data_IF_476944805557
#
_entry.id   IF_476944805557
#
_cell.length_a   1.000
_cell.length_b   1.000
_cell.length_c   1.000
_cell.angle_alpha   90.00
_cell.angle_beta   90.00
_cell.angle_gamma   90.00
#
_symmetry.space_group_name_H-M   'P 1'
#
loop_
_entity.id
_entity.type
_entity.pdbx_description
1 polymer ?
#
# COMPACT_ATOMS: atom_id res chain seq x y z
N UNK A 1 -14.41 13.58 -8.95
CA UNK A 1 -13.47 12.95 -9.17
C UNK A 1 -13.09 13.88 -7.33
N UNK A 2 -13.25 12.71 -6.41
CA UNK A 2 -13.28 13.26 -5.01
C UNK A 2 -11.76 13.96 -4.63
N UNK A 3 -12.07 15.45 -4.24
CA UNK A 3 -10.23 15.81 -3.89
C UNK A 3 -9.93 15.05 -2.70
N UNK A 4 -9.26 14.12 -2.56
CA UNK A 4 -9.06 13.76 -1.72
C UNK A 4 -7.90 14.67 -0.60
N UNK A 5 -8.21 14.10 0.08
CA UNK A 5 -7.06 15.07 1.64
C UNK A 5 -5.44 14.75 1.09
N UNK A 6 -5.13 15.78 0.59
CA UNK A 6 -3.72 15.68 -0.01
C UNK A 6 -2.65 15.95 0.93
N UNK A 7 -2.12 15.14 2.12
CA UNK A 7 -0.55 15.36 2.50
C UNK A 7 0.09 15.56 1.88
N UNK A 8 1.41 16.76 2.44
CA UNK A 8 2.29 17.01 1.90
C UNK A 8 3.44 17.04 2.52
N UNK A 9 2.96 16.42 3.69
CA UNK A 9 3.94 15.70 4.96
C UNK A 9 2.94 14.85 6.02
N UNK A 10 4.55 14.77 6.16
CA UNK A 10 4.46 13.16 7.19
C UNK A 10 3.97 13.99 8.76
N UNK A 11 2.67 14.33 8.63
CA UNK A 11 2.25 14.80 9.88
C UNK A 11 1.41 13.55 10.53
N UNK A 12 2.06 12.98 11.68
CA UNK A 12 1.48 11.98 12.63
C UNK A 12 -0.18 12.22 12.92
N UNK A 13 -0.49 13.59 13.54
CA UNK A 13 -1.10 13.85 13.93
C UNK A 13 -2.57 14.02 13.05
N UNK A 14 -2.40 14.61 12.18
CA UNK A 14 -3.34 14.29 10.81
C UNK A 14 -3.46 13.16 9.95
N UNK A 15 -2.68 12.37 10.06
CA UNK A 15 -2.79 11.07 9.58
C UNK A 15 -3.79 10.45 10.84
N UNK A 16 -3.58 10.45 11.95
CA UNK A 16 -4.05 9.59 12.51
C UNK A 16 -5.57 9.87 12.46
N UNK A 17 -5.53 11.68 12.23
CA UNK A 17 -7.45 11.98 12.41
C UNK A 17 -7.95 11.79 11.02
N UNK A 18 -7.22 11.54 10.00
CA UNK A 18 -7.64 10.59 8.77
C UNK A 18 -8.21 9.18 8.50
N UNK A 19 -7.42 8.48 9.33
CA UNK A 19 -7.58 7.00 9.94
C UNK A 19 -8.84 7.08 11.02
N UNK A 20 -9.03 7.74 11.68
CA UNK A 20 -10.23 7.44 12.99
C UNK A 20 -11.17 8.15 12.05
N UNK A 21 -11.03 9.18 11.25
CA UNK A 21 -12.62 9.53 10.44
C UNK A 21 -12.63 8.88 9.25
N UNK A 22 -12.03 7.35 9.36
CA UNK A 22 -12.62 6.46 8.08
C UNK A 22 -12.17 7.25 6.84
N UNK A 23 -11.46 7.89 6.73
CA UNK A 23 -11.23 8.55 5.11
C UNK A 23 -9.96 8.19 4.43
N UNK A 24 -9.97 8.37 3.38
CA UNK A 24 -9.21 7.75 2.15
C UNK A 24 -8.08 9.12 1.78
N UNK A 25 -6.57 9.07 2.00
CA UNK A 25 -5.90 10.18 1.62
C UNK A 25 -4.78 9.83 0.56
N UNK A 26 -4.40 10.74 0.43
CA UNK A 26 -2.89 10.43 -0.49
C UNK A 26 -1.68 11.57 -0.18
N UNK A 27 -0.69 10.52 0.40
CA UNK A 27 1.07 11.23 1.26
C UNK A 27 1.61 11.10 -0.22
N UNK A 28 1.91 12.80 -0.66
CA UNK A 28 2.97 12.81 -1.76
C UNK A 28 4.29 13.41 -1.32
N UNK A 29 5.32 13.72 -1.95
CA UNK A 29 6.73 13.44 -1.75
C UNK A 29 7.49 12.63 -0.85
N UNK A 30 7.06 11.44 -0.68
CA UNK A 30 7.63 10.40 0.14
C UNK A 30 8.86 10.10 -0.42
N UNK A 31 9.74 10.04 0.20
CA UNK A 31 11.25 9.66 0.48
C UNK A 31 11.77 8.04 0.41
N UNK A 32 10.71 8.08 1.80
CA UNK A 32 11.18 6.50 2.70
C UNK A 32 9.77 5.34 2.75
N UNK A 33 9.90 5.50 1.41
CA UNK A 33 8.03 4.38 1.09
C UNK A 33 8.27 3.03 2.38
N UNK A 34 9.67 2.30 2.78
CA UNK A 34 9.41 1.39 3.56
C UNK A 34 8.92 1.63 4.69
N UNK A 35 9.94 3.22 5.52
CA UNK A 35 9.18 3.31 6.54
C UNK A 35 7.65 4.14 6.79
N UNK A 36 7.94 4.97 5.70
CA UNK A 36 6.17 5.72 5.90
C UNK A 36 5.30 4.66 5.89
N UNK A 37 5.13 3.57 5.04
CA UNK A 37 4.36 2.34 4.85
C UNK A 37 4.09 1.79 6.43
N UNK A 38 5.19 0.75 6.57
CA UNK A 38 5.67 0.54 8.16
C UNK A 38 4.32 1.24 9.04
N UNK A 39 4.75 2.46 9.44
CA UNK A 39 4.09 3.40 10.04
C UNK A 39 2.85 4.02 10.13
N UNK A 40 1.83 3.85 8.51
CA UNK A 40 1.04 3.82 8.32
C UNK A 40 0.37 2.61 8.87
N UNK A 41 0.70 1.21 8.35
CA UNK A 41 -0.07 -0.06 9.07
C UNK A 41 0.04 0.18 10.00
N UNK A 42 1.12 0.49 11.31
CA UNK A 42 0.72 0.17 12.42
C UNK A 42 0.12 1.41 12.96
N UNK A 43 -0.24 2.19 12.21
CA UNK A 43 -1.09 3.14 12.94
C UNK A 43 -3.00 3.00 12.30
N UNK A 44 -3.05 2.07 11.18
CA UNK A 44 -4.44 1.48 11.20
C UNK A 44 -4.25 -0.03 11.98
N UNK A 45 -3.13 -0.43 12.34
CA UNK A 45 -3.12 -1.89 13.10
C UNK A 45 -3.89 -1.74 14.56
N UNK A 46 -3.28 -0.25 15.04
CA UNK A 46 -3.69 -0.12 16.23
C UNK A 46 -5.27 -0.09 16.78
N UNK A 47 -5.95 0.57 15.21
CA UNK A 47 -7.21 0.96 15.29
C UNK A 47 -7.84 -0.17 15.15
N UNK A 48 -7.49 -1.51 15.06
CA UNK A 48 -8.37 -2.67 14.93
C UNK A 48 -8.60 -3.08 13.30
N UNK A 49 -8.00 -2.41 12.90
CA UNK A 49 -8.13 -2.53 11.26
C UNK A 49 -7.61 -3.23 10.64
N UNK A 50 -7.69 -3.49 9.39
CA UNK A 50 -6.57 -4.43 8.44
C UNK A 50 -6.37 -3.65 7.27
N UNK A 51 -4.79 -3.64 6.64
CA UNK A 51 -4.72 -2.77 5.55
C UNK A 51 -4.09 -3.92 4.72
N UNK A 52 -3.64 -3.43 3.10
CA UNK A 52 -3.13 -4.19 2.28
C UNK A 52 -2.50 -3.34 1.85
N UNK A 53 -1.51 -3.54 1.53
CA UNK A 53 0.28 -2.88 0.74
C UNK A 53 0.24 -3.66 -0.23
N UNK A 54 0.23 -2.17 -1.48
CA UNK A 54 0.62 -2.94 -2.66
C UNK A 54 1.34 -2.04 -3.71
N UNK A 55 2.32 -2.39 -4.48
CA UNK A 55 2.73 -1.40 -5.45
C UNK A 55 2.16 -1.00 -6.44
N UNK A 56 1.78 0.37 -7.27
CA UNK A 56 0.72 0.16 -8.03
C UNK A 56 2.01 0.26 -9.38
N UNK A 57 1.62 0.25 -10.38
CA UNK A 57 2.60 0.22 -11.63
C UNK A 57 3.51 -1.28 -12.14
N UNK A 58 3.41 -2.58 -11.21
CA UNK A 58 4.31 -3.62 -11.03
C UNK A 58 4.37 -4.41 -12.20
N UNK A 59 2.69 -4.71 -12.36
CA UNK A 59 2.08 -5.33 -12.89
C UNK A 59 2.75 -5.87 -14.27
N UNK A 60 3.17 -4.48 -15.05
CA UNK A 60 3.49 -4.26 -16.53
C UNK A 60 5.60 -5.07 -16.98
N UNK A 61 5.73 -4.71 -15.35
CA UNK A 61 7.39 -4.55 -15.20
C UNK A 61 7.61 -6.64 -14.67
N UNK A 62 6.51 -6.92 -14.15
CA UNK A 62 6.84 -7.98 -13.48
C UNK A 62 6.74 -9.54 -14.59
N UNK A 63 5.49 -9.12 -15.09
CA UNK A 63 5.48 -10.00 -16.18
C UNK A 63 6.36 -10.12 -17.23
N UNK A 64 7.01 -9.22 -17.51
CA UNK A 64 8.21 -9.12 -18.24
C UNK A 64 9.59 -9.67 -17.96
N UNK A 65 9.86 -9.59 -16.68
CA UNK A 65 10.65 -10.21 -16.17
C UNK A 65 10.53 -11.47 -15.80
N UNK A 66 9.54 -12.29 -15.53
CA UNK A 66 9.02 -13.52 -15.06
C UNK A 66 9.51 -14.87 -16.46
N UNK A 67 9.02 -14.23 -17.73
CA UNK A 67 8.76 -14.61 -18.77
C UNK A 67 10.27 -15.49 -19.44
N UNK A 68 11.35 -14.51 -19.08
CA UNK A 68 12.40 -14.83 -19.94
C UNK A 68 13.75 -15.12 -19.00
N UNK A 69 13.90 -15.49 -17.12
CA UNK A 69 14.52 -15.85 -17.00
C UNK A 69 14.32 -16.65 -15.54
N UNK A 70 15.51 -16.96 -14.98
CA UNK A 70 16.07 -17.96 -13.71
C UNK A 70 14.78 -17.84 -12.48
N UNK A 71 13.99 -16.02 -11.93
CA UNK A 71 13.82 -15.98 -11.60
C UNK A 71 12.20 -16.08 -11.92
N UNK A 72 11.63 -16.91 -13.00
CA UNK A 72 10.00 -18.08 -13.21
C UNK A 72 10.07 -18.55 -11.63
N UNK A 73 11.04 -19.56 -11.46
CA UNK A 73 11.23 -20.40 -10.31
C UNK A 73 10.56 -19.77 -8.83
N UNK A 74 11.55 -18.71 -8.62
CA UNK A 74 11.38 -17.87 -7.24
C UNK A 74 9.95 -16.78 -7.48
N UNK A 75 9.91 -16.41 -8.50
CA UNK A 75 8.43 -15.99 -8.61
C UNK A 75 7.25 -16.88 -8.02
N UNK A 76 7.52 -18.48 -8.83
CA UNK A 76 6.11 -19.24 -8.25
C UNK A 76 6.07 -19.41 -6.57
N UNK A 77 7.11 -19.48 -6.34
CA UNK A 77 7.31 -19.61 -4.46
C UNK A 77 6.67 -18.18 -3.92
N UNK A 78 7.53 -17.48 -4.29
CA UNK A 78 6.44 -15.98 -3.97
C UNK A 78 4.94 -16.02 -3.95
N UNK A 79 4.75 -16.39 -5.26
CA UNK A 79 3.42 -16.46 -5.60
C UNK A 79 2.55 -16.84 -4.56
N UNK A 80 3.02 -18.11 -4.10
CA UNK A 80 2.35 -19.14 -3.09
C UNK A 80 2.13 -18.12 -1.78
N UNK A 81 3.81 -17.49 -1.20
CA UNK A 81 3.24 -16.62 0.16
C UNK A 81 2.77 -15.64 -0.05
N UNK A 82 2.41 -14.99 -1.97
CA UNK A 82 1.44 -14.12 -2.14
C UNK A 82 0.26 -13.86 -1.99
N UNK A 83 -0.25 -15.18 -2.11
CA UNK A 83 -1.33 -15.96 -1.90
C UNK A 83 -2.71 -16.16 -1.04
N UNK A 84 -0.85 -16.58 0.11
CA UNK A 84 -1.53 -17.00 1.38
C UNK A 84 -1.80 -15.30 2.31
N UNK A 85 -1.12 -14.60 1.70
CA UNK A 85 -1.00 -13.43 2.33
C UNK A 85 -2.19 -12.33 1.91
N UNK A 86 -2.57 -12.95 0.31
CA UNK A 86 -3.73 -12.51 0.11
C UNK A 86 -5.19 -13.03 0.60
N UNK A 87 -4.81 -13.99 0.90
CA UNK A 87 -6.35 -14.81 1.55
C UNK A 87 -6.64 -14.30 2.89
N UNK A 88 -5.39 -13.84 3.55
CA UNK A 88 -5.97 -13.02 5.21
C UNK A 88 -6.25 -11.41 4.75
N UNK A 89 -6.25 -11.21 3.71
CA UNK A 89 -6.53 -9.76 3.14
C UNK A 89 -7.55 -10.04 2.08
N UNK A 90 -8.54 -10.73 2.27
CA UNK A 90 -9.81 -11.01 1.49
C UNK A 90 -10.67 -9.80 1.20
N UNK A 91 -10.44 -9.32 2.54
CA UNK A 91 -11.73 -7.94 2.78
C UNK A 91 -10.61 -7.03 3.97
N UNK A 92 -9.90 -6.30 2.97
CA UNK A 92 -9.12 -5.07 4.14
C UNK A 92 -9.70 -3.91 3.88
N UNK A 93 -10.10 -3.35 5.34
CA UNK A 93 -10.32 -1.65 5.84
C UNK A 93 -9.75 -0.87 4.70
N UNK A 94 -8.33 -1.10 4.80
CA UNK A 94 -7.46 0.07 4.16
C UNK A 94 -6.63 -1.02 3.02
N UNK A 95 -6.32 0.22 1.78
CA UNK A 95 -5.23 -0.38 1.17
C UNK A 95 -4.61 0.71 0.50
N UNK A 96 -3.13 0.27 0.68
CA UNK A 96 -2.17 1.64 0.49
C UNK A 96 -1.31 0.60 -1.03
N UNK A 97 -1.68 1.77 -1.72
CA UNK A 97 -1.00 2.03 -3.00
C UNK A 97 0.30 2.69 -2.80
N UNK A 98 1.23 2.18 -3.39
CA UNK A 98 2.76 3.19 -3.68
C UNK A 98 3.13 3.16 -4.50
N UNK A 99 2.94 4.54 -5.74
CA UNK A 99 3.02 4.95 -6.80
C UNK A 99 4.75 5.37 -6.49
N UNK A 100 5.94 4.48 -6.24
CA UNK A 100 7.51 5.11 -6.36
C UNK A 100 8.20 6.09 -7.60
N UNK A 101 7.27 5.76 -8.90
CA UNK A 101 7.71 6.93 -10.15
C UNK A 101 6.77 8.48 -9.89
N UNK A 102 6.09 8.43 -8.54
CA UNK A 102 5.31 9.89 -8.49
C UNK A 102 5.76 10.27 -6.77
N UNK A 103 6.61 9.53 -6.02
CA UNK A 103 6.95 9.84 -4.68
C UNK A 103 5.39 10.13 -4.17
N UNK A 104 4.70 9.19 -4.45
CA UNK A 104 2.99 9.45 -3.62
C UNK A 104 2.75 7.93 -3.02
N UNK A 105 2.04 7.62 -1.78
CA UNK A 105 1.00 7.21 -1.25
C UNK A 105 -0.35 7.25 -1.53
N UNK A 106 -1.06 6.33 -1.93
CA UNK A 106 -2.69 6.36 -1.66
C UNK A 106 -3.52 5.20 -0.58
N UNK A 107 -3.84 6.43 0.36
CA UNK A 107 -4.32 5.05 1.11
C UNK A 107 -5.89 5.50 1.12
N UNK A 108 -6.50 4.38 0.35
CA UNK A 108 -7.91 3.85 0.20
C UNK A 108 -8.75 3.30 1.48
N UNK A 109 -9.64 4.11 1.91
CA UNK A 109 -10.75 3.44 2.50
C UNK A 109 -11.83 2.22 1.34
N UNK A 110 -11.86 1.23 2.43
CA UNK A 110 -12.85 0.50 1.53
C UNK A 110 -14.19 0.22 2.07
N UNK A 111 -14.63 0.79 2.94
CA UNK A 111 -15.62 0.02 3.82
C UNK A 111 -16.62 1.63 4.34
#
# INVERSE_FOLDING_TARGET
MSKGNVLHHLDETALKEHISRRESFTLTNVKNFSQTVKKIEDLIERQGLKCRVYTAGRSATMVAALASGPAAIFGLASAASIAAHKLATLNPDYEIAKYPLADKLEINYKK
#
